data_IF_793004535937
#
_entry.id   IF_793004535937
#
_cell.length_a   1.000
_cell.length_b   1.000
_cell.length_c   1.000
_cell.angle_alpha   90.00
_cell.angle_beta   90.00
_cell.angle_gamma   90.00
#
_symmetry.space_group_name_H-M   'P 1'
#
loop_
_entity.id
_entity.type
_entity.pdbx_description
1 polymer ?
#
# COMPACT_ATOMS: atom_id res chain seq x y z
N UNK A 1 -7.88 -7.40 4.77
CA UNK A 1 -7.39 -6.04 4.88
C UNK A 1 -6.34 -5.85 3.85
N UNK A 2 -5.74 -4.50 2.86
CA UNK A 2 -4.90 -4.32 2.04
C UNK A 2 -4.10 -2.94 3.02
N UNK A 3 -3.30 -3.02 3.23
CA UNK A 3 -2.23 -1.94 3.68
C UNK A 3 -1.25 -1.42 2.64
N UNK A 4 -1.89 -0.02 2.36
CA UNK A 4 -0.51 0.69 1.37
C UNK A 4 0.40 1.76 2.35
N UNK A 5 1.70 1.14 2.14
CA UNK A 5 2.75 1.72 2.67
C UNK A 5 2.89 2.82 1.48
N UNK A 6 3.00 4.33 2.22
CA UNK A 6 3.21 5.55 1.78
C UNK A 6 4.28 6.55 2.35
N UNK A 7 4.47 7.46 1.78
CA UNK A 7 5.02 8.37 2.33
C UNK A 7 4.60 9.78 1.82
N UNK A 8 4.58 11.01 2.86
CA UNK A 8 4.55 12.11 2.31
C UNK A 8 4.75 12.87 0.81
N UNK A 9 3.87 13.40 0.71
CA UNK A 9 3.94 14.02 -1.03
C UNK A 9 4.28 12.75 -2.09
N UNK A 10 3.88 11.25 -1.71
CA UNK A 10 3.79 10.34 -2.50
C UNK A 10 2.51 10.64 -3.48
N UNK A 11 2.55 11.23 -5.30
CA UNK A 11 1.08 11.36 -6.19
C UNK A 11 0.78 9.69 -6.09
N UNK A 12 1.48 8.74 -6.15
CA UNK A 12 1.38 7.56 -6.90
C UNK A 12 0.40 6.80 -5.87
N UNK A 13 0.97 6.85 -4.73
CA UNK A 13 0.16 6.74 -3.33
C UNK A 13 -1.14 6.89 -2.89
N UNK A 14 -1.46 8.63 -3.54
CA UNK A 14 -2.99 8.93 -3.33
C UNK A 14 -3.64 8.70 -4.80
N UNK A 15 -2.91 8.03 -5.84
CA UNK A 15 -3.44 7.76 -6.84
C UNK A 15 -3.96 6.19 -6.81
N UNK A 16 -3.05 5.43 -5.67
CA UNK A 16 -3.74 3.94 -5.61
C UNK A 16 -4.71 4.01 -4.32
N UNK A 17 -4.85 4.94 -3.58
CA UNK A 17 -5.85 4.94 -2.24
C UNK A 17 -7.21 5.35 -3.74
N UNK A 18 -7.15 6.19 -4.51
CA UNK A 18 -8.35 6.79 -5.33
C UNK A 18 -8.82 5.75 -6.21
N UNK A 19 -8.03 4.70 -6.43
CA UNK A 19 -8.11 3.53 -7.45
C UNK A 19 -8.73 2.34 -6.54
N UNK A 20 -8.67 2.48 -5.12
CA UNK A 20 -8.76 1.19 -4.41
C UNK A 20 -10.46 1.85 -3.83
N UNK A 21 -10.76 3.12 -3.85
CA UNK A 21 -12.15 3.60 -3.45
C UNK A 21 -13.02 3.72 -4.67
N UNK A 22 -12.29 3.49 -5.71
CA UNK A 22 -13.49 3.33 -7.00
C UNK A 22 -13.52 2.18 -7.14
N UNK A 23 -13.19 1.04 -6.73
CA UNK A 23 -13.03 -0.29 -7.04
C UNK A 23 -14.48 -0.51 -5.67
N UNK A 24 -14.72 0.41 -4.94
CA UNK A 24 -15.91 0.23 -3.94
C UNK A 24 -15.25 -0.41 -2.21
N UNK A 25 -13.92 -0.02 -2.17
CA UNK A 25 -13.04 -0.49 -0.84
C UNK A 25 -13.34 0.58 -0.08
N UNK A 26 -14.07 0.07 1.24
CA UNK A 26 -14.11 1.45 2.52
C UNK A 26 -12.56 1.59 2.95
N UNK A 27 -12.13 2.64 3.33
CA UNK A 27 -10.81 3.34 3.38
C UNK A 27 -11.11 3.39 5.24
N UNK A 28 -9.81 2.53 6.22
CA UNK A 28 -10.35 2.37 7.39
C UNK A 28 -11.49 0.67 7.63
N UNK A 29 -12.15 0.36 6.47
CA UNK A 29 -12.81 -1.04 6.61
C UNK A 29 -11.75 -2.34 5.92
N UNK A 30 -11.65 -2.10 5.18
CA UNK A 30 -10.66 -2.38 3.59
C UNK A 30 -9.76 -2.64 3.44
N UNK A 31 -9.14 -1.16 3.76
CA UNK A 31 -7.80 -0.55 3.10
C UNK A 31 -7.24 0.58 4.40
N UNK A 32 -6.22 0.76 4.12
CA UNK A 32 -5.07 1.72 5.11
C UNK A 32 -3.98 2.27 3.94
N UNK A 33 -3.28 3.52 4.69
CA UNK A 33 -2.20 4.01 4.68
C UNK A 33 -1.71 4.05 5.52
N UNK A 34 -0.24 3.65 5.42
CA UNK A 34 0.92 3.49 6.52
C UNK A 34 2.33 4.55 6.71
N UNK A 35 1.94 5.49 6.47
CA UNK A 35 3.21 6.42 6.67
C UNK A 35 4.83 6.13 7.35
N UNK A 36 5.29 5.31 6.18
CA UNK A 36 6.43 4.49 6.61
C UNK A 36 7.12 5.69 6.72
N UNK A 37 7.20 7.15 7.21
CA UNK A 37 8.07 8.25 7.44
C UNK A 37 7.86 8.54 9.01
N UNK A 38 6.87 7.73 9.59
CA UNK A 38 6.88 7.54 11.17
C UNK A 38 7.90 6.86 12.08
N UNK A 39 8.25 7.17 12.86
CA UNK A 39 8.90 6.38 13.67
C UNK A 39 8.53 5.00 14.31
N UNK A 40 6.83 5.24 14.38
CA UNK A 40 6.02 4.01 14.88
C UNK A 40 6.12 2.97 13.83
N UNK A 41 6.18 3.30 12.49
CA UNK A 41 6.14 2.42 11.34
C UNK A 41 7.65 2.03 11.45
N UNK A 42 8.99 2.23 11.69
CA UNK A 42 9.88 1.51 11.43
C UNK A 42 10.36 0.37 11.71
N UNK A 43 9.70 -0.52 12.02
CA UNK A 43 9.36 -1.76 12.19
C UNK A 43 8.68 -2.54 10.61
N UNK A 44 7.55 -1.56 9.98
CA UNK A 44 6.70 -1.71 8.82
C UNK A 44 8.26 -1.40 7.81
N UNK A 45 8.96 -0.18 7.75
CA UNK A 45 10.13 0.14 7.20
C UNK A 45 11.19 -0.29 6.91
N UNK A 46 11.37 -1.31 7.58
CA UNK A 46 12.30 -2.52 7.95
C UNK A 46 11.98 -3.68 6.92
N UNK A 47 10.76 -4.16 7.32
CA UNK A 47 10.29 -5.24 6.80
C UNK A 47 10.02 -4.91 5.06
N UNK A 48 9.18 -3.79 4.90
CA UNK A 48 9.40 -3.65 3.39
C UNK A 48 10.17 -3.43 2.70
N UNK A 49 11.62 -2.51 3.33
CA UNK A 49 12.96 -2.36 2.53
C UNK A 49 14.08 -3.58 2.90
N UNK A 50 13.95 -4.09 3.96
CA UNK A 50 14.56 -5.12 3.89
C UNK A 50 14.45 -6.28 3.57
N UNK A 51 13.04 -7.27 4.34
CA UNK A 51 13.07 -8.65 3.88
C UNK A 51 11.97 -8.67 2.69
N UNK A 52 11.31 -7.69 2.54
CA UNK A 52 10.53 -7.77 0.94
C UNK A 52 11.71 -7.38 -0.39
N UNK A 53 12.37 -6.37 -0.14
CA UNK A 53 13.60 -5.29 -0.41
C UNK A 53 12.90 -4.65 -1.78
N UNK A 54 11.59 -3.93 -1.17
CA UNK A 54 11.03 -2.99 -2.31
C UNK A 54 11.45 -1.31 -1.50
N UNK A 55 11.76 -0.39 -2.61
CA UNK A 55 12.55 0.38 -2.57
C UNK A 55 11.77 1.61 -3.27
N UNK A 56 10.46 1.35 -3.30
CA UNK A 56 9.64 2.54 -4.21
C UNK A 56 8.17 2.33 -3.47
N UNK A 57 7.43 3.43 -3.35
CA UNK A 57 6.29 3.93 -2.58
C UNK A 57 5.65 4.49 -3.61
N UNK A 58 4.10 3.63 -3.74
CA UNK A 58 3.56 2.61 -2.46
C UNK A 58 3.63 1.28 -2.84
N UNK A 59 3.60 0.99 -1.46
CA UNK A 59 3.97 -1.01 -1.46
C UNK A 59 2.62 -1.28 -0.82
N UNK A 60 2.01 -1.82 -1.58
CA UNK A 60 0.68 -1.96 -1.11
C UNK A 60 1.02 -3.89 -0.98
N UNK A 61 0.24 -4.18 0.31
CA UNK A 61 0.07 -6.01 0.83
C UNK A 61 -1.29 -6.12 0.97
N UNK A 62 -1.46 -6.67 0.51
CA UNK A 62 -3.36 -7.73 0.13
C UNK A 62 -3.54 -8.72 1.85
N UNK A 63 -1.88 -9.36 1.53
CA UNK A 63 -1.62 -10.25 2.69
C UNK A 63 -0.10 -10.75 2.43
N UNK A 64 0.69 -11.72 3.16
CA UNK A 64 1.97 -12.14 2.84
C UNK A 64 2.64 -12.25 1.74
N UNK A 65 1.44 -13.22 1.28
CA UNK A 65 2.18 -14.07 -0.17
C UNK A 65 1.46 -12.61 -1.75
N UNK A 66 0.79 -11.93 -1.35
CA UNK A 66 0.15 -10.96 -2.32
C UNK A 66 0.64 -10.12 -1.63
N UNK A 67 1.80 -9.30 -2.64
CA UNK A 67 2.20 -7.27 -1.98
C UNK A 67 2.95 -7.10 -3.72
N UNK A 68 2.74 -5.79 -3.95
CA UNK A 68 3.74 -5.15 -4.75
C UNK A 68 3.93 -3.56 -4.63
N UNK A 69 5.05 -3.53 -4.98
CA UNK A 69 5.55 -1.44 -5.22
C UNK A 69 5.18 -0.97 -6.39
N UNK A 70 4.98 0.32 -6.12
CA UNK A 70 4.63 0.91 -7.92
C UNK A 70 2.95 0.71 -7.65
N UNK A 71 2.35 2.12 -8.67
CA UNK A 71 1.29 2.09 -9.11
C UNK A 71 0.76 1.20 -9.77
N UNK A 72 -0.21 -0.20 -9.55
CA UNK A 72 -0.47 -1.15 -10.49
C UNK A 72 -2.10 -1.12 -10.53
N UNK A 73 -2.43 -0.47 -11.55
CA UNK A 73 -3.86 -0.23 -11.59
C UNK A 73 -4.60 -1.89 -12.00
N UNK A 74 -3.46 -2.84 -12.65
CA UNK A 74 -3.86 -4.19 -12.81
C UNK A 74 -3.28 -4.66 -11.87
N UNK A 75 -2.94 -4.75 -10.78
CA UNK A 75 -3.28 -5.31 -9.70
C UNK A 75 -4.58 -4.99 -8.90
N UNK A 76 -4.64 -3.70 -8.88
CA UNK A 76 -5.75 -3.48 -7.56
C UNK A 76 -7.03 -3.76 -8.75
N UNK A 77 -7.79 -3.60 -10.08
CA UNK A 77 -8.49 -4.29 -10.75
C UNK A 77 -9.13 -6.40 -10.58
N UNK A 78 -7.88 -7.22 -9.69
CA UNK A 78 -8.41 -8.05 -9.81
C UNK A 78 -8.13 -8.24 -8.16
N UNK A 79 -8.50 -7.17 -7.26
CA UNK A 79 -8.98 -6.94 -5.82
C UNK A 79 -10.79 -7.33 -6.26
N UNK A 80 -11.08 -8.86 -5.16
CA UNK A 80 -12.66 -9.10 -5.01
C UNK A 80 -12.87 -8.59 -3.60
N UNK A 81 -13.64 -7.75 -3.43
CA UNK A 81 -14.48 -7.41 -2.17
C UNK A 81 -15.77 -8.70 -1.45
#
# INVERSE_FOLDING_TARGET
MITVYSKPGCVQCMTTGRALTAKGLIEGTDWEFVDLTLDENAAALEWVMGDLGYKQAPIVVVNDEHHWSGFRPDHIAKLTH
#
